data_IF_978971132925
#
_entry.id   IF_978971132925
#
_cell.length_a   1.000
_cell.length_b   1.000
_cell.length_c   1.000
_cell.angle_alpha   90.00
_cell.angle_beta   90.00
_cell.angle_gamma   90.00
#
_symmetry.space_group_name_H-M   'P 1'
#
loop_
_entity.id
_entity.type
_entity.pdbx_description
1 polymer ?
#
# COMPACT_ATOMS: atom_id res chain seq x y z
N UNK A 1 1.64 11.45 16.15
CA UNK A 1 0.84 10.95 15.58
C UNK A 1 0.51 11.62 13.98
N UNK A 2 1.23 10.61 12.86
CA UNK A 2 1.45 10.65 11.50
C UNK A 2 -0.37 11.14 10.83
N UNK A 3 0.16 12.14 10.14
CA UNK A 3 -1.94 12.42 9.71
C UNK A 3 -0.91 12.36 7.79
N UNK A 4 -1.64 11.52 6.51
CA UNK A 4 -1.46 11.69 5.64
C UNK A 4 -3.08 12.76 5.21
N UNK A 5 -2.67 13.70 4.37
CA UNK A 5 -3.94 14.90 3.77
C UNK A 5 -3.74 15.18 2.31
N UNK A 6 -5.26 14.27 1.72
CA UNK A 6 -4.97 15.17 0.23
C UNK A 6 -6.17 16.57 -0.09
N UNK A 7 -5.55 17.91 -0.38
CA UNK A 7 -6.20 18.75 -0.10
C UNK A 7 -6.44 18.98 -1.69
N UNK A 8 -7.41 19.19 -1.98
CA UNK A 8 -8.56 19.97 -2.98
C UNK A 8 -7.54 19.17 -4.63
N UNK A 9 -7.55 17.81 -4.34
CA UNK A 9 -7.03 17.11 -6.05
C UNK A 9 -8.02 17.60 -6.88
N UNK A 10 -7.87 17.47 -8.11
CA UNK A 10 -8.26 17.92 -9.30
C UNK A 10 -7.58 17.24 -10.47
N UNK A 11 -8.06 16.16 -11.36
CA UNK A 11 -7.47 15.89 -12.53
C UNK A 11 -8.57 15.59 -13.41
N UNK A 12 -8.02 16.36 -14.86
CA UNK A 12 -8.77 16.07 -16.24
C UNK A 12 -8.09 15.61 -17.07
N UNK A 13 -8.16 14.30 -17.88
CA UNK A 13 -7.77 13.79 -18.76
C UNK A 13 -8.52 14.44 -20.33
N UNK A 14 -8.03 15.17 -20.82
CA UNK A 14 -8.33 16.02 -22.25
C UNK A 14 -9.04 17.02 -21.64
N UNK A 15 -10.66 16.84 -21.95
CA UNK A 15 -11.91 17.49 -21.92
C UNK A 15 -12.46 17.23 -20.33
N UNK A 16 -12.19 16.13 -20.77
CA UNK A 16 -13.16 15.25 -19.50
C UNK A 16 -11.97 15.28 -18.03
N UNK A 17 -12.74 15.98 -17.02
CA UNK A 17 -12.71 15.81 -15.85
C UNK A 17 -12.95 15.15 -15.02
N UNK A 18 -12.11 14.37 -14.56
CA UNK A 18 -12.10 12.69 -13.69
C UNK A 18 -12.39 13.00 -12.48
N UNK A 19 -11.23 13.77 -11.71
CA UNK A 19 -11.74 14.41 -10.17
C UNK A 19 -11.28 16.26 -9.68
N UNK A 20 -12.79 16.11 -9.73
CA UNK A 20 -13.04 17.64 -9.43
C UNK A 20 -12.27 18.41 -8.36
N UNK A 21 -12.47 18.06 -7.00
CA UNK A 21 -11.93 18.79 -5.73
C UNK A 21 -12.37 17.26 -4.72
N UNK A 22 -11.15 16.72 -4.61
CA UNK A 22 -10.92 15.93 -3.42
C UNK A 22 -10.62 16.07 -2.31
N UNK A 23 -10.90 16.28 -1.03
CA UNK A 23 -10.16 16.79 -0.24
C UNK A 23 -10.17 15.26 0.82
N UNK A 24 -9.01 14.71 1.32
CA UNK A 24 -9.53 13.77 2.58
C UNK A 24 -7.89 13.44 3.40
N UNK A 25 -8.84 13.31 4.74
CA UNK A 25 -7.24 12.87 5.77
C UNK A 25 -7.88 11.46 6.40
N UNK A 26 -6.37 10.88 6.62
CA UNK A 26 -6.03 9.67 7.22
C UNK A 26 -5.22 9.73 8.37
N UNK A 27 -5.40 9.94 9.53
CA UNK A 27 -4.59 9.59 10.61
C UNK A 27 -3.87 7.58 11.31
N UNK A 28 -3.03 7.64 11.60
CA UNK A 28 -1.94 6.70 11.93
C UNK A 28 -3.25 5.84 12.80
N UNK A 29 -3.07 4.86 12.37
CA UNK A 29 -4.42 3.99 12.87
C UNK A 29 -5.44 3.80 12.76
N UNK A 30 -5.76 4.45 11.82
CA UNK A 30 -7.07 4.71 11.24
C UNK A 30 -7.58 3.88 9.97
N UNK A 31 -8.46 3.18 9.76
CA UNK A 31 -9.08 2.66 8.44
C UNK A 31 -10.02 4.15 7.50
N UNK A 32 -9.66 3.85 6.46
CA UNK A 32 -10.73 5.23 5.28
C UNK A 32 -11.41 4.46 4.24
N UNK A 33 -12.32 4.31 3.87
CA UNK A 33 -12.83 4.00 2.62
C UNK A 33 -13.07 5.17 1.50
N UNK A 34 -12.28 5.05 0.38
CA UNK A 34 -12.71 5.69 -0.75
C UNK A 34 -13.87 5.21 -1.09
N UNK A 35 -15.05 5.09 -0.88
CA UNK A 35 -16.10 4.81 -1.97
C UNK A 35 -16.98 5.26 -2.99
N UNK A 36 -17.60 4.54 -3.92
CA UNK A 36 -18.00 4.95 -5.20
C UNK A 36 -18.27 4.31 -6.41
N UNK A 37 -19.04 4.58 -7.35
CA UNK A 37 -19.24 3.51 -8.35
C UNK A 37 -18.00 3.73 -9.36
N UNK A 38 -18.06 2.69 -10.16
CA UNK A 38 -16.75 2.60 -11.57
C UNK A 38 -17.14 3.74 -12.14
N UNK A 39 -15.95 4.65 -12.44
CA UNK A 39 -15.68 5.50 -13.35
C UNK A 39 -15.74 6.86 -12.34
N UNK A 40 -16.23 6.67 -10.93
CA UNK A 40 -16.12 7.58 -10.20
C UNK A 40 -14.69 8.46 -9.79
N UNK A 41 -13.63 7.89 -10.61
CA UNK A 41 -12.23 8.68 -10.12
C UNK A 41 -11.47 8.15 -9.09
N UNK A 42 -11.85 7.17 -8.25
CA UNK A 42 -11.45 6.81 -7.00
C UNK A 42 -9.96 6.33 -7.28
N UNK A 43 -9.61 5.47 -8.49
CA UNK A 43 -8.61 4.89 -8.83
C UNK A 43 -7.52 6.07 -8.99
N UNK A 44 -7.71 7.20 -10.03
CA UNK A 44 -7.37 8.28 -10.41
C UNK A 44 -7.26 9.05 -8.96
N UNK A 45 -7.48 9.46 -8.55
CA UNK A 45 -7.54 10.10 -7.09
C UNK A 45 -6.46 9.22 -5.92
N UNK A 46 -6.53 7.71 -6.33
CA UNK A 46 -5.34 6.81 -5.58
C UNK A 46 -4.22 7.15 -5.76
N UNK A 47 -4.21 6.96 -6.93
CA UNK A 47 -3.05 7.27 -8.06
C UNK A 47 -1.71 8.63 -7.88
N UNK A 48 -3.05 9.97 -7.72
CA UNK A 48 -2.51 11.37 -7.09
C UNK A 48 -1.61 10.73 -5.94
N UNK A 49 -2.34 10.50 -4.71
CA UNK A 49 -2.06 10.33 -3.39
C UNK A 49 -0.69 9.42 -3.50
N UNK A 50 -0.59 8.37 -4.44
CA UNK A 50 0.43 7.44 -4.23
C UNK A 50 1.78 8.11 -5.26
N UNK A 51 1.54 9.03 -5.85
CA UNK A 51 2.24 9.74 -6.89
C UNK A 51 2.49 8.86 -8.30
N UNK A 52 1.75 8.06 -8.91
CA UNK A 52 1.50 7.38 -10.31
C UNK A 52 0.75 8.54 -11.28
N UNK A 53 -0.12 9.08 -10.73
CA UNK A 53 -0.45 10.42 -11.51
C UNK A 53 -0.62 11.38 -10.83
N UNK A 54 -0.02 12.49 -11.79
CA UNK A 54 0.59 13.99 -11.30
C UNK A 54 -1.03 14.95 -11.27
N UNK A 55 -1.33 15.58 -10.14
CA UNK A 55 -2.50 15.86 -9.77
C UNK A 55 -2.55 17.55 -10.68
N UNK A 56 -3.42 17.82 -11.52
CA UNK A 56 -3.82 19.24 -12.04
C UNK A 56 -3.84 20.45 -10.97
N UNK A 57 -4.02 19.60 -9.87
CA UNK A 57 -4.44 21.01 -8.86
C UNK A 57 -4.55 19.70 -7.65
N UNK A 58 -4.12 20.84 -6.16
CA UNK A 58 -4.07 20.13 -4.91
C UNK A 58 -2.90 20.10 -4.42
N UNK A 59 -2.64 19.31 -3.26
CA UNK A 59 -1.64 19.18 -2.59
C UNK A 59 -1.64 17.89 -1.60
N UNK A 60 -0.44 17.20 -1.99
CA UNK A 60 -0.74 15.60 -0.64
C UNK A 60 0.37 16.16 0.18
N UNK A 61 -0.08 15.60 1.82
CA UNK A 61 0.96 16.53 2.41
C UNK A 61 0.94 15.00 3.73
N UNK A 62 2.49 14.40 3.92
CA UNK A 62 2.66 14.07 5.10
C UNK A 62 2.88 14.52 6.34
N UNK A 63 2.01 13.94 7.28
CA UNK A 63 2.17 15.22 8.50
C UNK A 63 2.32 16.93 7.75
N UNK A 64 3.24 17.69 8.00
CA UNK A 64 3.46 18.69 6.97
C UNK A 64 5.00 18.62 5.63
N UNK A 65 5.08 18.04 5.48
CA UNK A 65 5.67 17.49 4.59
C UNK A 65 5.05 17.31 3.51
N UNK A 66 5.03 18.74 2.67
CA UNK A 66 4.36 18.52 0.91
C UNK A 66 4.89 17.56 0.04
N UNK A 67 4.33 16.69 0.07
CA UNK A 67 4.98 15.42 -1.43
C UNK A 67 4.39 15.29 -2.49
N UNK A 68 3.51 16.47 -3.10
CA UNK A 68 2.40 16.94 -4.01
C UNK A 68 3.73 16.14 -5.35
N UNK A 69 5.14 16.69 -5.68
CA UNK A 69 6.09 16.63 -6.35
C UNK A 69 7.03 15.44 -6.63
N UNK A 70 6.80 15.05 -5.43
CA UNK A 70 7.49 13.63 -5.26
C UNK A 70 6.90 12.66 -6.06
N UNK A 71 8.32 11.59 -6.48
CA UNK A 71 7.57 10.39 -7.59
C UNK A 71 7.29 9.66 -6.53
N UNK A 72 6.65 8.38 -6.92
CA UNK A 72 6.22 7.60 -6.11
C UNK A 72 7.57 6.45 -5.17
N UNK A 73 8.93 6.42 -5.45
CA UNK A 73 10.07 6.10 -4.53
C UNK A 73 9.88 7.34 -3.54
N UNK A 74 9.71 8.63 -3.96
CA UNK A 74 10.00 9.28 -3.01
C UNK A 74 8.95 9.62 -1.43
N UNK A 75 7.51 9.19 -2.30
CA UNK A 75 6.57 9.45 -0.73
C UNK A 75 6.46 7.97 -0.35
N UNK A 76 6.99 6.90 -0.94
CA UNK A 76 7.47 5.80 -0.38
C UNK A 76 8.81 5.64 0.88
N UNK A 77 8.97 6.64 0.62
CA UNK A 77 10.25 7.17 1.49
C UNK A 77 9.55 8.20 2.43
N UNK A 78 9.05 8.77 2.05
CA UNK A 78 7.72 9.46 3.33
C UNK A 78 7.03 8.76 3.91
N UNK A 79 6.97 7.74 3.48
CA UNK A 79 6.04 6.95 4.58
C UNK A 79 4.80 6.05 3.65
N UNK A 80 4.55 6.25 2.68
CA UNK A 80 3.14 5.83 1.85
C UNK A 80 3.61 4.24 1.22
N UNK A 81 2.92 2.83 1.74
CA UNK A 81 2.71 1.99 0.97
C UNK A 81 1.62 1.85 0.08
N UNK A 82 1.90 0.99 -0.90
CA UNK A 82 0.95 1.00 -2.13
C UNK A 82 0.95 -0.41 -2.15
N UNK A 83 -0.38 -0.90 -2.30
CA UNK A 83 -0.78 -2.50 -2.85
C UNK A 83 -1.51 -2.64 -3.76
N UNK A 84 -1.54 -2.56 -5.22
CA UNK A 84 -1.96 -2.30 -6.12
C UNK A 84 -3.27 -3.53 -6.37
N UNK A 85 -4.39 -3.72 -6.95
CA UNK A 85 -5.22 -4.25 -7.16
C UNK A 85 -4.75 -5.69 -8.00
N UNK A 86 -3.56 -5.49 -9.08
CA UNK A 86 -3.25 -6.78 -9.54
C UNK A 86 -1.93 -7.14 -8.79
N UNK A 87 -1.94 -8.55 -9.05
CA UNK A 87 -0.76 -9.13 -8.43
C UNK A 87 0.63 -8.34 -8.36
N UNK A 88 1.22 -7.99 -7.82
CA UNK A 88 2.73 -7.39 -7.58
C UNK A 88 4.02 -8.23 -7.34
N UNK A 89 3.75 -9.19 -7.26
CA UNK A 89 4.41 -10.46 -6.96
C UNK A 89 5.82 -10.38 -7.31
N UNK A 90 7.16 -10.72 -6.81
CA UNK A 90 7.93 -11.22 -8.34
C UNK A 90 8.11 -12.71 -8.32
N UNK A 91 7.58 -13.09 -9.18
CA UNK A 91 7.33 -14.52 -9.67
C UNK A 91 8.42 -15.15 -9.42
N UNK A 92 9.88 -14.97 -9.67
CA UNK A 92 10.95 -15.90 -9.91
C UNK A 92 11.88 -15.74 -8.62
N UNK A 93 10.78 -14.77 -7.43
CA UNK A 93 11.74 -14.52 -6.38
C UNK A 93 11.41 -15.70 -5.83
N UNK A 94 11.81 -15.96 -5.00
CA UNK A 94 11.64 -16.62 -3.15
C UNK A 94 10.52 -15.76 -2.59
N UNK A 95 9.59 -16.58 -1.45
CA UNK A 95 9.03 -15.17 -0.41
C UNK A 95 10.34 -14.61 -0.05
N UNK A 96 10.97 -15.14 0.33
CA UNK A 96 12.17 -14.61 1.60
C UNK A 96 12.79 -13.12 0.14
N UNK A 97 13.28 -13.34 -0.68
CA UNK A 97 13.59 -13.05 -1.55
C UNK A 97 13.17 -11.56 -2.01
N UNK A 98 11.38 -11.98 -1.65
CA UNK A 98 10.43 -10.84 -2.48
C UNK A 98 10.58 -9.79 -1.10
N UNK A 99 10.41 -10.42 -0.25
CA UNK A 99 10.79 -9.17 0.97
C UNK A 99 12.07 -8.54 1.35
N UNK A 100 12.73 -9.40 1.11
CA UNK A 100 14.71 -9.27 1.22
C UNK A 100 14.79 -7.99 0.17
N UNK A 101 14.72 -7.71 -1.11
CA UNK A 101 14.96 -7.00 -2.42
C UNK A 101 14.31 -5.79 -1.85
N UNK A 102 12.95 -5.24 -1.04
CA UNK A 102 12.71 -4.16 -0.58
C UNK A 102 13.61 -4.26 1.13
N UNK A 103 13.81 -4.88 1.92
CA UNK A 103 14.67 -4.91 2.86
C UNK A 103 16.00 -4.08 2.41
N UNK A 104 16.48 -4.35 1.96
CA UNK A 104 18.31 -4.07 0.90
C UNK A 104 17.80 -2.56 0.63
N UNK A 105 16.47 -1.61 0.47
CA UNK A 105 16.66 -0.93 -0.38
C UNK A 105 16.54 0.69 1.05
N UNK A 106 16.61 -0.21 2.06
CA UNK A 106 16.44 0.39 3.65
C UNK A 106 17.75 0.99 4.47
N UNK A 107 18.17 1.97 3.84
CA UNK A 107 19.73 2.57 4.50
C UNK A 107 19.84 2.51 6.04
N UNK A 108 18.74 2.78 6.50
CA UNK A 108 18.87 2.36 8.20
C UNK A 108 18.49 1.49 8.42
N UNK A 109 18.56 0.47 8.03
CA UNK A 109 18.78 -1.29 8.61
C UNK A 109 20.38 -1.83 8.30
N UNK A 110 21.31 -2.65 8.71
CA UNK A 110 22.34 -2.91 8.56
C UNK A 110 21.97 -4.80 8.03
N UNK A 111 22.31 -5.29 8.22
CA UNK A 111 22.53 -6.70 7.20
C UNK A 111 21.83 -7.40 8.31
N UNK A 112 22.16 -7.53 9.66
CA UNK A 112 21.51 -8.08 11.19
C UNK A 112 20.18 -7.47 10.79
N UNK A 113 19.82 -6.42 11.05
CA UNK A 113 18.18 -5.58 10.97
C UNK A 113 17.69 -6.13 9.74
N UNK A 114 18.18 -6.05 8.54
CA UNK A 114 17.51 -6.44 7.60
C UNK A 114 16.86 -8.05 7.50
N UNK A 115 17.93 -9.12 8.59
CA UNK A 115 17.64 -10.16 8.09
C UNK A 115 16.43 -10.58 9.95
N UNK A 116 16.52 -9.99 10.88
CA UNK A 116 15.67 -9.83 11.55
C UNK A 116 14.08 -9.36 11.23
N UNK A 117 13.98 -8.34 10.17
CA UNK A 117 12.73 -7.59 9.85
C UNK A 117 12.10 -8.66 8.86
N UNK A 118 13.44 -9.55 7.88
CA UNK A 118 12.15 -10.69 7.59
C UNK A 118 11.94 -11.63 8.13
N UNK A 119 12.76 -11.84 9.12
CA UNK A 119 11.80 -13.10 9.80
C UNK A 119 10.61 -12.46 10.77
N UNK A 120 10.49 -11.31 11.39
CA UNK A 120 9.50 -10.78 11.74
C UNK A 120 8.26 -10.89 11.44
N UNK A 121 8.49 -10.19 9.71
CA UNK A 121 7.27 -10.37 8.50
C UNK A 121 7.05 -11.76 8.49
N UNK A 122 8.15 -12.73 8.09
CA UNK A 122 7.72 -14.05 7.56
C UNK A 122 6.41 -14.95 9.07
N UNK A 123 7.10 -14.29 10.32
CA UNK A 123 6.10 -14.71 11.39
C UNK A 123 4.75 -13.97 11.12
N UNK A 124 4.76 -13.21 11.82
CA UNK A 124 3.39 -12.10 11.55
C UNK A 124 2.56 -12.53 10.76
N UNK A 125 2.66 -12.73 9.19
CA UNK A 125 2.30 -12.67 7.80
C UNK A 125 1.60 -14.59 8.13
N UNK A 126 2.14 -15.39 8.92
CA UNK A 126 2.34 -17.03 8.96
C UNK A 126 3.02 -17.31 7.31
N UNK A 127 3.54 -16.94 7.04
CA UNK A 127 4.52 -16.96 5.92
C UNK A 127 5.43 -17.79 5.49
N UNK A 128 6.17 -18.24 6.83
CA UNK A 128 7.49 -18.67 7.40
C UNK A 128 7.49 -20.34 6.36
N UNK A 129 6.34 -20.50 6.43
CA UNK A 129 6.62 -22.56 5.98
C UNK A 129 6.32 -22.38 4.57
N UNK A 130 6.17 -21.06 3.70
CA UNK A 130 6.32 -20.85 2.29
C UNK A 130 7.98 -19.96 2.35
N UNK A 131 8.63 -20.08 3.02
CA UNK A 131 9.87 -18.72 2.67
C UNK A 131 10.50 -19.14 1.33
N UNK A 132 10.94 -20.39 1.36
CA UNK A 132 11.75 -20.71 -0.19
C UNK A 132 11.08 -20.62 -1.66
N UNK A 133 9.85 -20.91 -1.13
CA UNK A 133 8.72 -21.50 -2.30
C UNK A 133 9.09 -20.07 -3.07
N UNK A 134 8.68 -20.10 -4.79
CA UNK A 134 8.60 -19.30 -6.00
C UNK A 134 7.50 -18.21 -5.38
N UNK A 135 7.29 -17.39 -5.86
CA UNK A 135 5.97 -16.20 -6.09
C UNK A 135 5.15 -17.13 -7.16
N UNK A 136 5.39 -17.51 -8.21
CA UNK A 136 4.60 -18.25 -9.23
C UNK A 136 3.76 -19.07 -8.46
N UNK A 137 4.34 -20.25 -8.05
CA UNK A 137 3.66 -21.32 -7.13
C UNK A 137 2.65 -21.22 -5.97
N UNK A 138 2.41 -19.90 -5.34
CA UNK A 138 2.08 -19.32 -4.39
C UNK A 138 0.20 -19.27 -4.62
N UNK A 139 -0.75 -19.69 -3.95
CA UNK A 139 -2.01 -19.93 -4.34
C UNK A 139 -1.99 -17.89 -3.88
N UNK A 140 -3.86 -18.07 -4.17
CA UNK A 140 -4.10 -16.18 -4.35
C UNK A 140 -3.55 -15.86 -2.24
N UNK A 141 -4.23 -16.28 -1.65
CA UNK A 141 -4.39 -16.10 -0.53
C UNK A 141 -2.42 -16.24 0.73
N UNK A 142 -1.90 -16.72 -0.33
CA UNK A 142 -0.55 -17.05 0.38
C UNK A 142 0.11 -16.07 -0.42
N UNK A 143 -0.46 -15.56 -1.73
CA UNK A 143 0.86 -14.49 -2.61
C UNK A 143 -0.05 -13.07 -1.80
N UNK A 144 -1.51 -13.16 -1.53
CA UNK A 144 -1.97 -11.65 -1.26
C UNK A 144 -0.47 -11.47 0.39
N UNK A 145 -0.83 -12.05 0.95
CA UNK A 145 0.01 -12.13 2.14
C UNK A 145 1.51 -11.81 2.64
N UNK A 146 2.14 -12.51 1.47
CA UNK A 146 3.32 -12.00 0.35
C UNK A 146 3.82 -10.65 0.01
N UNK A 147 2.97 -10.73 -0.91
CA UNK A 147 2.90 -8.90 -1.19
C UNK A 147 2.71 -7.67 0.01
N UNK A 148 1.55 -8.10 1.30
CA UNK A 148 1.61 -7.11 2.22
C UNK A 148 2.74 -6.80 2.97
N UNK A 149 3.01 -8.47 3.49
CA UNK A 149 4.67 -7.94 3.86
C UNK A 149 5.54 -7.52 3.13
N UNK A 150 5.70 -7.49 2.18
CA UNK A 150 7.05 -6.51 1.58
C UNK A 150 6.08 -5.26 1.16
N UNK A 151 5.41 -4.72 1.31
CA UNK A 151 4.76 -3.93 1.40
C UNK A 151 5.28 -3.07 2.51
N UNK A 152 5.01 -4.01 3.76
CA UNK A 152 5.03 -3.37 5.24
C UNK A 152 6.69 -3.20 5.56
N UNK A 153 7.82 -4.10 4.64
CA UNK A 153 9.24 -4.26 4.46
C UNK A 153 9.51 -2.36 4.64
N UNK A 154 9.02 -1.55 3.55
CA UNK A 154 9.66 -0.38 3.95
C UNK A 154 9.05 0.68 5.10
N UNK A 155 8.89 -0.19 6.16
CA UNK A 155 8.10 0.59 7.66
C UNK A 155 7.08 1.42 7.59
N UNK A 156 6.20 1.81 6.56
CA UNK A 156 5.15 2.53 6.31
C UNK A 156 4.30 3.32 6.97
N UNK A 157 4.38 4.69 6.98
CA UNK A 157 3.24 5.13 8.24
C UNK A 157 1.62 4.91 7.42
N UNK A 158 1.13 4.98 6.57
CA UNK A 158 0.15 4.64 5.72
C UNK A 158 0.24 3.81 4.32
N UNK A 159 -0.78 3.04 4.48
CA UNK A 159 -0.38 1.84 3.04
C UNK A 159 -1.89 2.62 2.74
N UNK A 160 -1.85 2.15 1.37
CA UNK A 160 -3.18 1.88 0.54
C UNK A 160 -3.13 1.24 -0.38
N UNK A 161 -4.52 0.67 -0.15
CA UNK A 161 -5.21 -1.08 -0.71
C UNK A 161 -6.26 -0.73 -1.79
N UNK A 162 -5.32 -0.73 -2.93
CA UNK A 162 -6.39 -0.49 -4.30
C UNK A 162 -7.31 -1.58 -4.35
N UNK A 163 -9.27 -1.40 -4.08
CA UNK A 163 -9.68 -2.55 -4.69
C UNK A 163 -9.12 -4.41 -3.90
N UNK A 164 -8.91 -4.48 -2.51
CA UNK A 164 -8.08 -5.21 -1.47
C UNK A 164 -8.98 -6.45 -1.89
N UNK A 165 -10.18 -6.34 -2.06
CA UNK A 165 -11.46 -7.68 -2.35
C UNK A 165 -11.57 -7.81 -3.38
N UNK A 166 -11.61 -7.23 -4.43
CA UNK A 166 -11.72 -7.65 -5.81
C UNK A 166 -11.66 -8.86 -6.62
N UNK A 167 -12.23 -9.63 -7.30
CA UNK A 167 -11.70 -10.97 -7.38
C UNK A 167 -11.36 -11.79 -6.16
N UNK A 168 -11.27 -11.85 -5.16
CA UNK A 168 -11.03 -12.37 -4.01
C UNK A 168 -12.54 -14.01 -3.43
N UNK A 169 -11.98 -15.10 -3.14
CA UNK A 169 -13.17 -15.62 -2.81
C UNK A 169 -13.38 -15.39 -1.21
N UNK A 170 -14.80 -15.53 -0.62
CA UNK A 170 -15.28 -15.44 0.36
C UNK A 170 -14.35 -15.37 1.82
N UNK A 171 -13.54 -16.62 1.55
CA UNK A 171 -12.77 -16.89 2.72
C UNK A 171 -11.59 -16.10 2.75
N UNK A 172 -10.83 -15.95 1.63
CA UNK A 172 -9.84 -15.12 1.65
C UNK A 172 -10.15 -13.91 2.05
N UNK A 173 -11.62 -12.94 1.49
CA UNK A 173 -11.65 -11.70 2.32
C UNK A 173 -11.75 -11.25 3.96
N UNK A 174 -12.20 -13.07 4.81
CA UNK A 174 -11.84 -12.46 5.97
C UNK A 174 -10.41 -12.54 6.39
N UNK A 175 -9.61 -13.17 5.95
CA UNK A 175 -8.12 -13.17 6.11
C UNK A 175 -7.59 -11.74 5.86
N UNK A 176 -8.13 -11.20 4.70
CA UNK A 176 -7.61 -9.41 3.87
C UNK A 176 -8.31 -8.75 5.43
N UNK A 177 -9.52 -8.86 5.50
CA UNK A 177 -10.07 -8.08 6.47
C UNK A 177 -9.17 -7.86 8.17
N UNK A 178 -8.57 -9.31 8.69
CA UNK A 178 -8.13 -9.46 9.84
C UNK A 178 -6.34 -8.35 9.47
N UNK A 179 -5.91 -8.91 8.17
CA UNK A 179 -5.05 -7.54 7.85
C UNK A 179 -4.71 -6.29 7.92
N UNK A 180 -5.76 -6.09 7.60
CA UNK A 180 -6.31 -4.50 7.99
C UNK A 180 -6.34 -4.36 9.17
N UNK A 181 -7.28 -5.31 9.79
CA UNK A 181 -7.28 -4.43 11.44
C UNK A 181 -5.75 -4.87 12.10
N UNK A 182 -5.02 -5.60 11.97
CA UNK A 182 -4.07 -5.75 12.01
C UNK A 182 -2.91 -4.57 11.97
N UNK A 183 -3.06 -4.15 10.95
CA UNK A 183 -2.22 -2.43 10.00
C UNK A 183 -2.55 -1.64 11.10
N UNK A 184 -4.00 -1.65 11.82
CA UNK A 184 -4.52 -0.72 11.98
C UNK A 184 -4.23 -0.79 13.90
N UNK A 185 -4.11 -1.58 14.30
CA UNK A 185 -3.80 -2.13 15.70
C UNK A 185 -1.91 -1.48 15.95
N UNK A 186 -1.36 -1.86 14.61
CA UNK A 186 -0.31 -1.12 14.96
C UNK A 186 0.28 -0.04 14.46
N UNK A 187 -0.83 0.66 14.38
CA UNK A 187 -0.98 2.22 14.55
C UNK A 187 -0.79 2.84 12.64
N UNK A 188 -0.81 2.03 12.04
CA UNK A 188 -0.62 2.30 10.50
C UNK A 188 -1.80 3.02 9.70
N UNK A 189 -1.91 4.24 9.16
CA UNK A 189 -3.36 4.61 8.90
C UNK A 189 -3.42 4.12 7.34
N UNK A 190 -5.04 3.41 7.15
CA UNK A 190 -5.00 2.67 5.87
C UNK A 190 -5.97 3.59 5.07
N UNK A 191 -5.88 3.19 3.91
CA UNK A 191 -7.10 3.79 2.95
C UNK A 191 -7.31 2.73 1.67
N UNK A 192 -8.52 2.54 1.70
CA UNK A 192 -9.08 1.39 1.03
C UNK A 192 -9.76 1.86 -0.21
N UNK A 193 -10.15 1.46 -1.53
CA UNK A 193 -10.36 2.22 -2.68
C UNK A 193 -11.54 0.82 -2.43
N UNK A 194 -13.13 0.99 -2.48
CA UNK A 194 -14.08 -0.32 -2.92
C UNK A 194 -15.16 0.12 -3.57
N UNK A 195 -16.17 -0.72 -3.83
CA UNK A 195 -17.45 -0.30 -5.27
C UNK A 195 -18.65 -0.31 -4.07
#
# INVERSE_FOLDING_TARGET
MAILKAQHLAKSYKSRQVVRDVSLSIESGQIVGLLGPNGAGKTTCFYMIVGLVKADQGRVLIDDQDVTHLPMHGRARAGIGYLPQEASIFRKLSVSDNIMAILETRKDLDRSGRQQALEGLLQEFHIHHIRDSLGMSLSGGERRRVEIARALATAPKFILLDEPFAGVDPISVGDIKQIIHHLKAKGIGVLITDH
#
